data_IF_798760651286
#
_entry.id   IF_798760651286
#
_cell.length_a   1.000
_cell.length_b   1.000
_cell.length_c   1.000
_cell.angle_alpha   90.00
_cell.angle_beta   90.00
_cell.angle_gamma   90.00
#
_symmetry.space_group_name_H-M   'P 1'
#
loop_
_entity.id
_entity.type
_entity.pdbx_description
1 polymer ?
#
# COMPACT_ATOMS: atom_id res chain seq x y z
N UNK A 1 -29.67 -41.44 -11.86
CA UNK A 1 -28.39 -41.11 -12.19
C UNK A 1 -27.44 -42.63 -12.34
N UNK A 2 -26.21 -42.48 -12.89
CA UNK A 2 -25.91 -43.29 -12.07
C UNK A 2 -24.73 -43.24 -11.25
N UNK A 3 -23.78 -43.46 -10.27
CA UNK A 3 -23.25 -43.46 -9.38
C UNK A 3 -22.05 -43.15 -9.61
N UNK A 4 -21.37 -43.50 -11.01
CA UNK A 4 -20.45 -42.98 -11.88
C UNK A 4 -20.57 -41.59 -11.66
N UNK A 5 -21.39 -41.24 -12.78
CA UNK A 5 -22.19 -39.33 -12.79
C UNK A 5 -21.97 -38.42 -11.42
N UNK A 6 -22.48 -39.41 -10.25
CA UNK A 6 -21.89 -38.38 -9.01
C UNK A 6 -20.70 -38.39 -8.48
N UNK A 7 -19.90 -39.05 -8.87
CA UNK A 7 -18.83 -39.34 -8.40
C UNK A 7 -17.71 -37.80 -9.71
N UNK A 8 -17.70 -38.56 -10.74
CA UNK A 8 -17.67 -37.20 -11.40
C UNK A 8 -18.03 -35.78 -11.05
N UNK A 9 -18.83 -35.35 -10.54
CA UNK A 9 -19.68 -34.67 -10.53
C UNK A 9 -19.10 -33.80 -9.07
N UNK A 10 -18.57 -34.76 -8.27
CA UNK A 10 -17.71 -34.38 -7.11
C UNK A 10 -16.60 -33.83 -7.35
N UNK A 11 -16.01 -34.98 -8.32
CA UNK A 11 -14.36 -34.69 -8.38
C UNK A 11 -14.24 -33.33 -8.94
N UNK A 12 -15.50 -33.23 -9.72
CA UNK A 12 -15.00 -31.93 -10.29
C UNK A 12 -15.27 -30.35 -9.68
N UNK A 13 -16.43 -30.70 -8.77
CA UNK A 13 -16.85 -29.91 -7.85
C UNK A 13 -15.56 -29.41 -6.95
N UNK A 14 -15.24 -30.47 -6.62
CA UNK A 14 -13.78 -30.66 -5.62
C UNK A 14 -12.53 -29.87 -6.24
N UNK A 15 -12.35 -30.36 -7.49
CA UNK A 15 -11.08 -29.48 -8.02
C UNK A 15 -11.61 -27.99 -8.12
N UNK A 16 -12.69 -27.71 -8.77
CA UNK A 16 -13.02 -26.45 -8.53
C UNK A 16 -12.86 -25.52 -7.39
N UNK A 17 -13.05 -26.43 -6.53
CA UNK A 17 -13.39 -25.68 -4.92
C UNK A 17 -11.58 -25.68 -4.44
N UNK A 18 -10.80 -26.26 -4.87
CA UNK A 18 -9.64 -26.92 -4.93
C UNK A 18 -8.44 -25.68 -5.45
N UNK A 19 -8.73 -25.47 -6.44
CA UNK A 19 -8.43 -24.67 -7.51
C UNK A 19 -8.92 -23.39 -7.86
N UNK A 20 -9.66 -22.85 -7.57
CA UNK A 20 -10.64 -21.47 -7.59
C UNK A 20 -9.58 -20.42 -7.22
N UNK A 21 -9.27 -19.56 -8.72
CA UNK A 21 -8.54 -18.73 -8.16
C UNK A 21 -9.24 -17.67 -7.40
N UNK A 22 -7.58 -17.83 -6.60
CA UNK A 22 -7.93 -16.09 -5.48
C UNK A 22 -7.62 -14.89 -5.86
N UNK A 23 -8.13 -14.21 -5.65
CA UNK A 23 -8.08 -12.28 -6.04
C UNK A 23 -6.81 -12.10 -4.92
N UNK A 24 -6.01 -11.32 -5.51
CA UNK A 24 -4.86 -10.58 -5.04
C UNK A 24 -4.85 -9.14 -5.19
N UNK A 25 -4.52 -8.38 -3.94
CA UNK A 25 -4.01 -6.97 -4.29
C UNK A 25 -2.71 -7.10 -3.74
N UNK A 26 -2.12 -6.16 -4.62
CA UNK A 26 -0.85 -6.29 -4.46
C UNK A 26 -0.59 -4.16 -4.49
N UNK A 27 -0.22 -3.58 -3.26
CA UNK A 27 0.28 -2.20 -3.09
C UNK A 27 1.82 -2.41 -3.08
N UNK A 28 2.35 -2.09 -4.38
CA UNK A 28 4.30 -1.86 -4.37
C UNK A 28 4.07 -0.26 -4.07
N UNK A 29 5.60 -0.14 -3.56
CA UNK A 29 6.24 1.00 -3.26
C UNK A 29 7.27 0.73 -3.27
N UNK A 30 8.25 1.88 -4.24
CA UNK A 30 9.89 1.47 -4.65
C UNK A 30 10.07 2.44 -4.17
N UNK A 31 11.50 2.05 -3.60
CA UNK A 31 11.99 3.48 -2.55
C UNK A 31 13.22 3.66 -3.46
N UNK A 32 13.77 4.96 -3.29
CA UNK A 32 15.12 4.99 -3.74
C UNK A 32 16.39 4.29 -3.15
N UNK A 33 17.49 3.64 -3.73
CA UNK A 33 18.20 3.05 -3.05
C UNK A 33 19.52 3.75 -2.23
N UNK A 34 19.22 4.90 -3.22
CA UNK A 34 20.59 6.44 -2.98
C UNK A 34 19.91 7.65 -3.05
N UNK A 35 20.29 8.38 -2.25
CA UNK A 35 20.38 7.80 -0.71
C UNK A 35 18.99 7.09 0.08
N UNK A 36 19.45 6.56 0.65
CA UNK A 36 18.23 5.27 1.55
C UNK A 36 17.15 6.65 2.39
N UNK A 37 15.84 6.59 1.95
CA UNK A 37 15.11 7.23 2.64
C UNK A 37 14.80 6.57 3.66
N UNK A 38 14.30 6.86 4.86
CA UNK A 38 13.81 6.56 6.19
C UNK A 38 11.86 6.98 5.86
N UNK A 39 11.15 6.35 6.56
CA UNK A 39 9.50 7.05 6.38
C UNK A 39 9.05 5.43 7.21
N UNK A 40 7.48 5.72 6.71
CA UNK A 40 6.12 5.08 7.72
C UNK A 40 5.71 4.82 6.35
N UNK A 41 5.63 3.67 6.31
CA UNK A 41 4.21 2.65 5.30
C UNK A 41 3.67 2.10 5.70
N UNK A 42 2.26 2.34 5.30
CA UNK A 42 1.37 1.94 6.51
C UNK A 42 1.27 2.31 7.84
N UNK A 43 1.63 1.33 8.61
CA UNK A 43 1.73 1.72 10.00
C UNK A 43 3.27 1.57 10.52
N UNK A 44 4.06 0.84 9.82
CA UNK A 44 5.27 0.39 9.74
C UNK A 44 6.47 1.98 9.67
N UNK A 45 6.98 1.85 10.98
CA UNK A 45 8.30 2.96 10.72
C UNK A 45 9.64 1.95 10.25
N UNK A 46 10.10 2.61 9.08
CA UNK A 46 11.25 2.04 8.35
C UNK A 46 12.49 3.00 8.48
N UNK A 47 13.50 2.43 8.83
CA UNK A 47 15.31 3.27 8.83
C UNK A 47 16.22 2.44 8.56
N UNK A 48 16.58 2.27 7.33
CA UNK A 48 16.15 2.52 6.23
C UNK A 48 14.59 1.78 5.34
N UNK A 49 14.27 2.73 4.69
CA UNK A 49 12.94 2.11 3.68
C UNK A 49 13.57 0.91 2.91
N UNK A 50 13.06 -0.10 2.92
CA UNK A 50 14.06 -0.99 1.82
C UNK A 50 13.36 -0.66 0.48
N UNK A 51 14.58 -0.98 -0.61
CA UNK A 51 13.78 -0.51 -2.29
C UNK A 51 12.53 -0.84 -2.78
N UNK A 52 12.33 -2.39 -2.18
CA UNK A 52 10.93 -2.58 -2.61
C UNK A 52 10.50 -2.43 -1.63
N UNK A 53 8.85 -2.30 -0.75
CA UNK A 53 8.03 -2.77 -0.22
C UNK A 53 6.83 -2.93 -0.59
N UNK A 54 6.23 -4.36 -0.50
CA UNK A 54 4.78 -4.82 -0.58
C UNK A 54 4.38 -4.94 0.54
N UNK A 55 2.89 -5.08 0.38
CA UNK A 55 1.85 -5.20 0.98
C UNK A 55 0.58 -5.78 0.00
N UNK A 56 0.25 -7.51 0.35
CA UNK A 56 -0.69 -7.95 -0.89
C UNK A 56 -1.68 -8.48 0.48
N UNK A 57 -2.88 -8.50 -0.27
CA UNK A 57 -4.43 -9.18 0.70
C UNK A 57 -5.10 -9.34 -0.34
N UNK A 58 -6.44 -10.21 -0.05
CA UNK A 58 -7.95 -10.15 -0.94
C UNK A 58 -8.50 -8.87 -1.23
N UNK A 59 -8.46 -8.27 0.07
CA UNK A 59 -8.91 -6.44 -0.27
C UNK A 59 -8.26 -5.86 -0.89
N UNK A 60 -8.67 -4.56 -1.78
CA UNK A 60 -8.10 -3.30 -2.30
C UNK A 60 -7.50 -3.14 -1.28
N UNK A 61 -5.94 -2.57 -1.44
CA UNK A 61 -4.76 -2.11 -0.13
C UNK A 61 -5.31 -0.84 -0.39
N UNK A 62 -5.30 0.15 0.99
CA UNK A 62 -4.96 1.36 1.42
C UNK A 62 -3.68 1.75 1.74
N UNK A 63 -2.58 2.09 1.11
CA UNK A 63 -1.45 2.57 1.89
C UNK A 63 -0.96 3.38 1.86
N UNK A 64 -0.73 4.38 3.04
CA UNK A 64 -0.19 5.84 3.26
C UNK A 64 1.31 5.53 3.17
N UNK A 65 2.18 6.73 2.43
CA UNK A 65 3.78 6.40 2.57
C UNK A 65 3.97 7.80 3.54
N UNK A 66 4.78 8.14 3.99
CA UNK A 66 5.35 9.34 5.02
C UNK A 66 7.07 8.94 4.17
N UNK A 67 7.45 9.31 3.80
CA UNK A 67 8.88 9.11 3.01
C UNK A 67 9.73 10.28 3.84
N UNK A 68 11.14 10.57 4.69
CA UNK A 68 11.91 11.60 4.17
C UNK A 68 13.38 10.96 4.47
N UNK A 69 14.43 11.86 3.88
CA UNK A 69 15.51 12.24 3.79
C UNK A 69 16.52 13.50 4.48
N UNK A 70 17.02 13.21 5.29
CA UNK A 70 18.04 14.03 5.86
C UNK A 70 19.07 14.11 5.28
N UNK A 71 19.50 15.33 4.95
CA UNK A 71 21.27 15.26 4.41
C UNK A 71 21.78 16.75 4.59
N UNK A 72 23.12 17.11 4.72
CA UNK A 72 23.82 18.13 4.76
C UNK A 72 23.17 19.59 4.62
N UNK A 73 23.13 19.36 3.65
CA UNK A 73 21.92 20.34 3.41
C UNK A 73 20.76 21.50 3.50
N UNK A 74 19.98 19.84 4.09
CA UNK A 74 18.31 19.88 5.13
C UNK A 74 17.45 18.76 4.53
N UNK A 75 16.80 18.65 4.56
CA UNK A 75 15.21 17.94 4.53
C UNK A 75 14.54 17.54 3.61
N UNK A 76 14.49 16.58 3.18
CA UNK A 76 13.72 16.15 1.85
C UNK A 76 12.41 15.41 2.07
N UNK A 77 11.54 15.41 1.95
CA UNK A 77 10.06 14.66 2.05
C UNK A 77 9.32 14.43 0.59
N UNK A 78 8.32 13.24 1.21
CA UNK A 78 7.68 12.81 0.26
C UNK A 78 6.19 12.24 0.62
N UNK A 79 5.30 12.66 0.55
CA UNK A 79 4.07 12.31 0.99
C UNK A 79 3.07 11.78 -0.30
N UNK A 80 2.48 10.35 0.24
CA UNK A 80 2.28 9.21 -1.40
C UNK A 80 1.59 8.37 -0.38
N UNK A 81 0.22 8.04 -1.32
CA UNK A 81 -1.16 6.92 -0.70
C UNK A 81 -0.57 5.75 -2.28
N UNK A 82 -0.72 4.52 -1.74
CA UNK A 82 -0.74 3.69 -2.55
C UNK A 82 -1.76 2.63 -2.55
N UNK A 83 -2.75 2.96 -3.63
CA UNK A 83 -4.16 2.38 -3.71
C UNK A 83 -4.56 1.55 -4.77
N UNK A 84 -4.94 -0.33 -4.60
CA UNK A 84 -4.94 -0.95 -5.59
C UNK A 84 -6.09 -0.50 -5.88
N UNK A 85 -6.82 -0.60 -7.41
CA UNK A 85 -7.87 -0.26 -7.70
C UNK A 85 -8.93 -1.46 -7.69
N UNK A 86 -9.83 -1.28 -7.48
CA UNK A 86 -11.23 -2.33 -7.40
C UNK A 86 -11.54 -2.68 -8.80
N UNK A 87 -11.24 -4.15 -9.22
CA UNK A 87 -11.68 -3.70 -10.89
C UNK A 87 -12.77 -3.82 -10.89
N UNK A 88 -13.65 -3.91 -12.33
CA UNK A 88 -15.15 -3.96 -13.09
C UNK A 88 -15.73 -5.11 -12.48
N UNK A 89 -14.48 -6.28 -12.86
CA UNK A 89 -15.01 -7.65 -12.81
C UNK A 89 -14.81 -8.40 -11.60
N UNK A 90 -14.23 -7.44 -10.13
CA UNK A 90 -14.68 -8.01 -8.65
C UNK A 90 -15.66 -7.25 -8.40
N UNK A 91 -16.72 -6.55 -9.24
CA UNK A 91 -18.38 -6.13 -8.70
C UNK A 91 -18.92 -7.15 -9.07
N UNK A 92 -20.05 -7.23 -8.07
CA UNK A 92 -21.03 -8.19 -8.88
C UNK A 92 -22.16 -8.02 -9.55
N UNK A 93 -22.38 -8.85 -10.55
CA UNK A 93 -22.39 -9.83 -10.32
C UNK A 93 -20.71 -11.18 -10.79
N UNK A 94 -19.76 -9.58 -11.73
CA UNK A 94 -19.11 -10.29 -12.62
C UNK A 94 -18.05 -11.18 -11.48
N UNK A 95 -17.77 -10.78 -10.53
CA UNK A 95 -17.26 -11.28 -9.15
C UNK A 95 -17.83 -12.71 -9.43
N UNK A 96 -18.35 -13.54 -9.59
CA UNK A 96 -19.12 -14.96 -9.45
C UNK A 96 -19.04 -16.03 -10.68
N UNK A 97 -18.56 -15.11 -11.72
CA UNK A 97 -17.97 -15.23 -13.23
C UNK A 97 -16.21 -15.54 -13.44
N UNK A 98 -15.53 -14.35 -12.30
CA UNK A 98 -14.29 -14.67 -12.18
C UNK A 98 -13.76 -15.98 -10.86
N UNK A 99 -14.42 -15.81 -9.50
CA UNK A 99 -14.23 -16.70 -8.73
C UNK A 99 -13.87 -18.15 -9.44
N UNK A 100 -15.26 -19.00 -10.55
CA UNK A 100 -15.13 -19.93 -11.48
C UNK A 100 -14.35 -20.20 -12.29
N UNK A 101 -12.95 -19.41 -12.64
CA UNK A 101 -12.13 -18.98 -13.53
C UNK A 101 -10.56 -19.78 -12.70
N UNK A 102 -10.30 -20.52 -13.14
CA UNK A 102 -9.13 -21.22 -12.61
C UNK A 102 -7.80 -20.26 -12.70
N UNK A 103 -7.38 -19.30 -11.59
CA UNK A 103 -6.34 -18.63 -11.58
C UNK A 103 -6.11 -17.45 -11.20
N UNK A 104 -5.19 -17.37 -10.13
CA UNK A 104 -5.12 -16.21 -9.19
C UNK A 104 -5.00 -14.59 -9.81
N UNK A 105 -5.92 -14.09 -10.11
CA UNK A 105 -6.00 -12.40 -10.76
C UNK A 105 -5.33 -11.15 -9.74
N UNK A 106 -4.15 -10.64 -9.94
CA UNK A 106 -3.46 -9.67 -9.34
C UNK A 106 -4.22 -8.11 -9.82
N UNK A 107 -4.08 -7.31 -8.99
CA UNK A 107 -4.65 -6.11 -9.10
C UNK A 107 -3.57 -5.33 -8.14
N UNK A 108 -2.67 -4.26 -8.73
CA UNK A 108 -1.46 -3.72 -8.66
C UNK A 108 -1.69 -2.53 -8.78
N UNK A 109 -0.96 -1.49 -7.86
CA UNK A 109 -0.88 -0.52 -7.57
C UNK A 109 1.35 -0.48 -7.33
N UNK A 110 1.55 0.40 -7.90
CA UNK A 110 2.63 0.89 -7.82
C UNK A 110 2.76 2.15 -7.48
N UNK A 111 3.62 2.68 -6.40
CA UNK A 111 4.24 3.78 -5.89
C UNK A 111 5.34 4.18 -5.76
N UNK A 112 6.39 5.48 -6.59
CA UNK A 112 7.59 5.27 -6.29
C UNK A 112 7.59 6.89 -5.38
N UNK A 113 8.73 6.17 -4.39
CA UNK A 113 9.19 7.23 -3.06
C UNK A 113 9.85 8.42 -4.85
N UNK A 114 9.60 9.60 -4.57
CA UNK A 114 10.28 11.01 -5.04
C UNK A 114 10.38 12.00 -3.67
N UNK A 115 11.11 12.38 -3.11
CA UNK A 115 11.58 13.53 -1.82
C UNK A 115 11.59 14.71 -2.71
N UNK A 116 10.75 15.33 -2.34
CA UNK A 116 10.75 17.41 -2.77
C UNK A 116 11.80 17.59 -1.39
N UNK A 117 12.72 18.45 -1.85
CA UNK A 117 13.27 19.38 -0.63
C UNK A 117 12.00 20.47 0.04
N UNK A 118 12.78 20.38 1.47
CA UNK A 118 11.42 21.30 2.25
C UNK A 118 12.08 22.58 2.22
N UNK A 119 11.65 23.49 1.87
CA UNK A 119 12.48 24.67 2.07
C UNK A 119 12.17 25.19 3.73
N UNK A 120 13.89 25.83 3.61
CA UNK A 120 14.05 26.11 4.80
C UNK A 120 12.82 27.10 5.27
N UNK A 121 12.59 27.24 6.62
CA UNK A 121 11.51 28.15 7.71
C UNK A 121 12.64 28.90 8.95
N UNK A 122 12.39 29.55 8.71
CA UNK A 122 12.92 30.80 9.91
C UNK A 122 12.16 29.62 11.51
N UNK A 123 12.74 29.83 12.51
CA UNK A 123 12.88 29.21 13.17
C UNK A 123 11.81 29.77 14.38
N UNK A 124 11.65 31.18 14.31
CA UNK A 124 11.21 32.03 15.14
C UNK A 124 9.50 32.11 14.34
N UNK A 125 9.33 31.64 13.37
CA UNK A 125 8.27 32.35 12.62
C UNK A 125 7.74 30.81 12.92
N UNK A 126 8.25 29.67 12.71
CA UNK A 126 7.35 28.43 12.95
C UNK A 126 7.12 28.20 14.42
N UNK A 127 8.03 28.47 15.52
CA UNK A 127 7.67 28.47 16.57
C UNK A 127 6.20 29.50 17.19
N UNK A 128 6.14 30.36 16.55
CA UNK A 128 5.37 31.69 16.45
C UNK A 128 4.00 30.91 15.83
N UNK A 129 4.12 29.84 14.71
CA UNK A 129 2.69 29.87 14.24
C UNK A 129 2.58 28.04 15.19
N UNK A 130 3.50 27.70 15.69
CA UNK A 130 3.68 26.05 16.75
C UNK A 130 2.64 26.58 17.54
N UNK A 131 2.90 28.19 18.47
CA UNK A 131 2.01 28.33 19.24
C UNK A 131 0.40 29.07 19.31
N UNK A 132 0.29 29.69 18.05
CA UNK A 132 -0.65 29.78 17.80
C UNK A 132 -1.46 28.97 17.48
N UNK A 133 -0.97 27.85 16.60
CA UNK A 133 -1.75 26.67 16.34
C UNK A 133 -1.97 25.76 17.78
N UNK A 134 -1.87 25.96 18.90
CA UNK A 134 -1.97 25.38 20.14
C UNK A 134 -0.66 23.80 19.99
N UNK A 135 0.20 23.20 18.91
CA UNK A 135 0.90 22.39 19.03
C UNK A 135 2.67 22.47 20.13
N UNK A 136 2.41 24.23 20.53
CA UNK A 136 3.82 24.34 21.49
C UNK A 136 3.35 24.91 22.26
N UNK A 137 3.55 24.48 24.24
CA UNK A 137 3.28 24.69 25.02
C UNK A 137 4.24 26.75 25.12
N UNK A 138 3.51 27.86 26.03
CA UNK A 138 3.70 28.78 25.91
C UNK A 138 5.67 28.52 26.60
N UNK A 139 6.48 29.33 26.08
CA UNK A 139 7.46 29.39 26.61
C UNK A 139 7.64 29.64 28.16
N UNK A 140 8.42 28.68 29.38
CA UNK A 140 8.92 29.07 30.66
C UNK A 140 9.26 30.06 31.01
N UNK A 141 8.78 30.55 32.16
CA UNK A 141 8.91 31.82 32.52
C UNK A 141 10.67 32.13 33.32
#
# INVERSE_FOLDING_TARGET
>A
MSPTGIAQFLVLSLSILLFGGCISHVARIDSPSTPPVQGVIGVSYLAPVPDVTQRAGPLPQDVPVSAWLIEDDGLSRFEGRCRTPLPWWQRFPADLVSDLLPGTYVSMATLTIAPTAVAPADPQALAAAAHAAGYAAPDAP
#
